data_IF_555908394435
#
_entry.id   IF_555908394435
#
_cell.length_a   1.000
_cell.length_b   1.000
_cell.length_c   1.000
_cell.angle_alpha   90.00
_cell.angle_beta   90.00
_cell.angle_gamma   90.00
#
_symmetry.space_group_name_H-M   'P 1'
#
loop_
_entity.id
_entity.type
_entity.pdbx_description
1 polymer ?
#
# COMPACT_ATOMS: atom_id res chain seq x y z
N UNK A 1 -84.56 -35.85 -14.47
CA UNK A 1 -84.04 -35.16 -15.48
C UNK A 1 -82.90 -34.70 -14.66
N UNK A 2 -81.10 -35.32 -14.33
CA UNK A 2 -79.99 -34.93 -13.84
C UNK A 2 -79.12 -34.29 -15.05
N UNK A 3 -79.00 -33.39 -14.57
CA UNK A 3 -77.78 -32.38 -15.12
C UNK A 3 -76.51 -32.20 -14.11
N UNK A 4 -75.43 -33.41 -14.43
CA UNK A 4 -74.53 -33.59 -13.86
C UNK A 4 -73.88 -31.84 -13.97
N UNK A 5 -73.07 -30.70 -12.94
CA UNK A 5 -71.91 -30.05 -13.61
C UNK A 5 -70.80 -30.75 -12.82
N UNK A 6 -70.33 -30.95 -14.15
CA UNK A 6 -68.39 -31.04 -13.86
C UNK A 6 -67.74 -30.13 -12.96
N UNK A 7 -66.59 -29.98 -11.83
CA UNK A 7 -65.88 -29.27 -10.97
C UNK A 7 -64.36 -29.53 -11.98
N UNK A 8 -63.84 -28.40 -12.87
CA UNK A 8 -62.55 -28.73 -13.65
C UNK A 8 -61.87 -27.76 -12.35
N UNK A 9 -61.20 -28.75 -11.51
CA UNK A 9 -60.27 -28.21 -10.72
C UNK A 9 -59.00 -27.68 -11.70
N UNK A 10 -58.80 -26.57 -12.05
CA UNK A 10 -57.41 -25.89 -12.64
C UNK A 10 -56.42 -25.74 -11.31
N UNK A 11 -55.08 -26.72 -11.42
CA UNK A 11 -54.06 -26.73 -11.01
C UNK A 11 -53.09 -25.47 -11.60
N UNK A 12 -52.98 -24.29 -10.61
CA UNK A 12 -52.11 -23.28 -11.02
C UNK A 12 -50.91 -23.86 -10.77
N UNK A 13 -49.99 -24.60 -11.31
CA UNK A 13 -48.87 -24.50 -10.86
C UNK A 13 -47.68 -23.19 -10.83
N UNK A 14 -47.66 -22.26 -9.48
CA UNK A 14 -46.75 -21.29 -9.80
C UNK A 14 -45.32 -21.86 -9.82
N UNK A 15 -44.77 -21.60 -11.42
CA UNK A 15 -43.27 -21.39 -11.62
C UNK A 15 -42.51 -20.17 -10.44
N UNK A 16 -42.08 -20.84 -9.75
CA UNK A 16 -41.07 -19.68 -9.05
C UNK A 16 -39.74 -19.71 -10.02
N UNK A 17 -40.13 -18.74 -10.57
CA UNK A 17 -38.95 -18.00 -10.75
C UNK A 17 -37.62 -17.96 -9.95
N UNK A 18 -37.06 -19.07 -9.41
CA UNK A 18 -35.62 -18.39 -8.52
C UNK A 18 -34.65 -17.51 -9.90
N UNK A 19 -34.98 -16.16 -9.17
CA UNK A 19 -33.88 -15.26 -9.65
C UNK A 19 -32.30 -15.83 -9.54
N UNK A 20 -32.02 -16.16 -10.64
CA UNK A 20 -30.47 -17.06 -10.39
C UNK A 20 -29.94 -15.42 -10.14
N UNK A 21 -29.26 -15.40 -8.77
CA UNK A 21 -28.52 -14.67 -8.68
C UNK A 21 -27.19 -15.13 -9.51
N UNK A 22 -26.55 -13.97 -9.75
CA UNK A 22 -25.31 -14.54 -10.87
C UNK A 22 -24.13 -15.09 -9.55
N UNK A 23 -24.00 -16.42 -9.56
CA UNK A 23 -22.84 -16.76 -8.72
C UNK A 23 -21.35 -16.16 -9.07
N UNK A 24 -21.30 -15.04 -9.52
CA UNK A 24 -20.13 -14.30 -10.26
C UNK A 24 -19.26 -13.91 -8.38
N UNK A 25 -17.92 -14.46 -8.26
CA UNK A 25 -17.67 -14.56 -7.09
C UNK A 25 -16.97 -12.64 -7.25
N UNK A 26 -17.40 -12.06 -6.17
CA UNK A 26 -17.29 -10.39 -5.42
C UNK A 26 -16.06 -10.66 -4.45
N UNK A 27 -15.24 -10.13 -4.92
CA UNK A 27 -13.84 -9.55 -3.99
C UNK A 27 -13.72 -8.30 -4.07
N UNK A 28 -13.72 -7.95 -2.05
CA UNK A 28 -13.70 -6.76 -1.86
C UNK A 28 -12.80 -6.32 -1.73
N UNK A 29 -11.62 -5.10 -2.01
CA UNK A 29 -10.37 -4.79 -1.79
C UNK A 29 -10.48 -3.72 -1.09
N UNK A 30 -9.40 -3.15 -0.26
CA UNK A 30 -9.86 -1.73 0.66
C UNK A 30 -8.32 -1.49 1.25
N UNK A 31 -7.94 -0.60 0.50
CA UNK A 31 -6.66 -0.05 0.91
C UNK A 31 -7.20 1.08 1.58
N UNK A 32 -5.26 1.45 2.38
CA UNK A 32 -5.33 2.68 3.31
C UNK A 32 -5.63 3.64 3.06
N UNK A 33 -5.50 4.41 1.89
CA UNK A 33 -5.87 5.44 0.95
C UNK A 33 -6.47 4.96 -0.09
N UNK A 34 -6.67 6.41 -1.12
CA UNK A 34 -7.14 6.07 -2.27
C UNK A 34 -6.60 7.27 -3.06
N UNK A 35 -6.11 8.43 -2.43
CA UNK A 35 -5.43 9.67 -2.81
C UNK A 35 -3.74 9.38 -3.22
N UNK A 36 -3.33 8.13 -3.19
CA UNK A 36 -1.61 7.93 -3.02
C UNK A 36 -1.40 7.11 -4.68
N UNK A 37 -0.26 8.02 -4.97
CA UNK A 37 0.21 7.17 -6.43
C UNK A 37 0.20 5.67 -6.52
N UNK A 38 0.86 5.17 -5.05
CA UNK A 38 1.21 3.95 -4.62
C UNK A 38 -0.09 2.96 -4.53
N UNK A 39 -1.20 3.36 -4.51
CA UNK A 39 -2.61 3.06 -4.01
C UNK A 39 -3.34 2.84 -5.69
N UNK A 40 -2.98 4.00 -6.41
CA UNK A 40 -3.51 4.18 -7.97
C UNK A 40 -2.79 2.72 -8.52
N UNK A 41 -1.57 2.69 -8.02
CA UNK A 41 -0.47 1.53 -8.83
C UNK A 41 -1.02 0.28 -8.79
N UNK A 42 -1.64 0.10 -7.04
CA UNK A 42 -1.88 -0.83 -6.57
C UNK A 42 -3.09 -1.93 -6.94
N UNK A 43 -4.56 -0.38 -7.30
CA UNK A 43 -5.39 -0.42 -8.23
C UNK A 43 -5.84 -1.40 -9.79
N UNK A 44 -4.50 -0.78 -10.32
CA UNK A 44 -4.28 -1.20 -11.58
C UNK A 44 -3.89 -2.66 -11.74
N UNK A 45 -2.92 -3.13 -10.79
CA UNK A 45 -2.69 -4.53 -10.55
C UNK A 45 -4.00 -5.45 -10.02
N UNK A 46 -5.35 -4.99 -9.53
CA UNK A 46 -6.50 -5.58 -9.13
C UNK A 46 -7.47 -6.02 -10.35
N UNK A 47 -7.30 -4.97 -10.82
CA UNK A 47 -8.08 -4.22 -12.43
C UNK A 47 -7.47 -5.36 -13.01
N UNK A 48 -6.26 -5.76 -13.32
CA UNK A 48 -5.43 -6.91 -14.33
C UNK A 48 -5.98 -8.12 -13.50
N UNK A 49 -5.54 -8.35 -12.31
CA UNK A 49 -6.40 -9.93 -12.06
C UNK A 49 -7.46 -10.24 -12.44
N UNK A 50 -8.67 -9.10 -11.71
CA UNK A 50 -10.25 -9.21 -11.73
C UNK A 50 -10.26 -9.49 -13.45
N UNK A 51 -9.69 -9.12 -14.44
CA UNK A 51 -9.95 -9.04 -15.57
C UNK A 51 -9.52 -10.71 -16.25
N UNK A 52 -7.85 -10.61 -15.71
CA UNK A 52 -7.40 -12.92 -15.69
C UNK A 52 -8.57 -13.67 -15.39
N UNK A 53 -8.98 -13.27 -14.30
CA UNK A 53 -9.52 -14.05 -13.34
C UNK A 53 -11.39 -14.07 -13.63
N UNK A 54 -11.66 -13.75 -14.15
CA UNK A 54 -12.71 -13.42 -14.68
C UNK A 54 -13.91 -13.03 -13.13
N UNK A 55 -13.48 -12.19 -12.23
CA UNK A 55 -13.90 -12.22 -11.28
C UNK A 55 -14.55 -10.49 -11.17
N UNK A 56 -15.38 -9.94 -10.15
CA UNK A 56 -15.74 -8.75 -9.69
C UNK A 56 -15.13 -7.79 -8.45
N UNK A 57 -14.57 -7.12 -8.86
CA UNK A 57 -13.78 -6.18 -7.56
C UNK A 57 -14.76 -5.23 -7.32
N UNK A 58 -14.95 -5.27 -6.08
CA UNK A 58 -14.95 -4.00 -5.21
C UNK A 58 -14.64 -2.88 -4.68
N UNK A 59 -14.01 -2.50 -5.15
CA UNK A 59 -12.33 -1.15 -4.57
C UNK A 59 -13.39 -0.28 -3.70
N UNK A 60 -12.95 0.03 -2.69
CA UNK A 60 -13.21 1.28 -1.54
C UNK A 60 -12.66 0.90 -0.23
N UNK A 61 -12.31 2.42 0.17
CA UNK A 61 -10.94 2.74 1.01
C UNK A 61 -10.93 4.10 1.16
N UNK A 62 -10.32 4.43 2.30
CA UNK A 62 -10.97 5.79 3.17
C UNK A 62 -10.28 7.09 2.00
N UNK A 63 -9.84 8.05 2.00
CA UNK A 63 -9.32 8.89 1.58
C UNK A 63 -8.01 9.07 1.75
N UNK A 64 -8.05 9.24 2.74
CA UNK A 64 -6.44 9.24 4.24
C UNK A 64 -6.08 8.15 4.84
N UNK A 65 -4.75 8.10 5.03
CA UNK A 65 -4.04 6.90 5.75
C UNK A 65 -5.03 6.89 7.48
N UNK A 66 -5.01 8.35 7.52
CA UNK A 66 -4.92 8.66 9.40
C UNK A 66 -6.48 7.96 9.53
N UNK A 67 -7.46 8.14 8.75
CA UNK A 67 -9.35 7.80 8.79
C UNK A 67 -9.38 6.05 9.14
N UNK A 68 -8.53 6.02 9.89
CA UNK A 68 -9.31 4.57 10.25
C UNK A 68 -10.61 3.91 10.49
N UNK A 69 -11.41 5.09 11.14
CA UNK A 69 -12.58 4.89 11.23
C UNK A 69 -13.57 4.47 10.34
N UNK A 70 -13.36 5.01 9.55
CA UNK A 70 -13.78 5.01 7.94
C UNK A 70 -13.18 3.40 7.05
N UNK A 71 -12.03 3.38 7.56
CA UNK A 71 -11.83 1.67 7.19
C UNK A 71 -12.62 0.63 7.85
N UNK A 72 -13.16 1.13 8.65
CA UNK A 72 -13.98 -0.13 9.71
C UNK A 72 -15.22 -0.06 9.37
N UNK A 73 -15.81 1.12 8.72
CA UNK A 73 -17.29 1.25 8.14
C UNK A 73 -17.13 0.31 6.55
N UNK A 74 -16.06 0.76 6.04
CA UNK A 74 -16.01 0.21 4.80
C UNK A 74 -16.02 -1.90 4.86
N UNK A 75 -15.40 -1.92 6.30
CA UNK A 75 -15.25 -3.56 6.51
C UNK A 75 -16.82 -4.04 6.81
N UNK A 76 -17.20 -3.35 7.17
CA UNK A 76 -18.57 -3.71 7.95
C UNK A 76 -19.83 -3.52 6.83
N UNK A 77 -19.73 -2.60 5.82
CA UNK A 77 -20.35 -2.40 4.80
C UNK A 77 -20.24 -3.83 3.70
N UNK A 78 -19.09 -4.30 3.38
CA UNK A 78 -18.48 -5.27 2.73
C UNK A 78 -19.43 -6.76 2.92
N UNK A 79 -18.91 -6.51 4.91
CA UNK A 79 -19.39 -7.63 5.64
C UNK A 79 -21.26 -7.86 5.19
N UNK A 80 -22.10 -6.44 5.44
CA UNK A 80 -23.11 -6.53 5.03
C UNK A 80 -23.81 -7.06 3.21
N UNK A 81 -22.84 -6.74 2.70
CA UNK A 81 -22.98 -6.98 1.24
C UNK A 81 -22.78 -8.23 1.10
N UNK A 82 -22.26 -9.48 1.78
CA UNK A 82 -21.58 -10.47 1.92
C UNK A 82 -21.01 -10.81 0.51
N UNK A 83 -19.49 -9.90 0.30
CA UNK A 83 -18.84 -10.23 -0.45
C UNK A 83 -18.20 -11.57 -0.24
N UNK A 84 -17.97 -12.47 -1.52
CA UNK A 84 -16.87 -13.40 -1.48
C UNK A 84 -15.77 -13.62 -0.43
N UNK A 85 -15.17 -12.56 -0.36
CA UNK A 85 -13.41 -12.32 0.26
C UNK A 85 -12.86 -11.17 -0.01
N UNK A 86 -12.55 -10.65 1.29
CA UNK A 86 -11.50 -9.21 1.34
C UNK A 86 -10.17 -9.64 1.20
N UNK A 87 -9.77 -8.39 0.56
CA UNK A 87 -8.15 -7.91 0.72
C UNK A 87 -8.31 -7.08 1.34
N UNK A 88 -7.26 -6.47 2.51
CA UNK A 88 -7.05 -5.23 2.56
C UNK A 88 -5.55 -4.79 3.29
N UNK A 89 -5.16 -3.62 3.06
CA UNK A 89 -4.27 -2.63 3.59
C UNK A 89 -4.50 -2.46 4.61
N UNK A 90 -3.92 -2.66 5.97
CA UNK A 90 -4.74 -1.85 7.00
C UNK A 90 -4.08 -0.60 7.62
N UNK A 91 -4.92 0.43 8.12
CA UNK A 91 -4.56 1.93 7.95
C UNK A 91 -3.67 1.73 9.79
N UNK A 92 -4.09 0.62 10.55
CA UNK A 92 -3.50 0.75 12.03
C UNK A 92 -3.89 -0.99 12.53
N UNK A 93 -2.58 -1.42 12.97
CA UNK A 93 -2.56 -2.64 13.04
C UNK A 93 -3.54 -3.56 14.11
N UNK A 94 -4.37 -2.53 15.16
CA UNK A 94 -5.08 -2.74 16.10
C UNK A 94 -6.23 -2.58 16.19
N UNK A 95 -6.64 -1.26 15.24
CA UNK A 95 -8.38 -0.76 15.03
C UNK A 95 -8.72 -1.46 14.35
N UNK A 96 -8.00 -2.33 13.14
CA UNK A 96 -8.69 -3.33 12.31
C UNK A 96 -8.95 -4.53 13.17
N UNK A 97 -8.54 -4.82 13.51
CA UNK A 97 -8.12 -6.57 14.63
C UNK A 97 -9.84 -7.11 14.65
N UNK A 98 -10.87 -5.99 15.17
CA UNK A 98 -12.13 -6.91 15.77
C UNK A 98 -12.97 -6.49 14.38
N UNK A 99 -12.94 -5.62 13.83
CA UNK A 99 -13.63 -5.85 12.14
C UNK A 99 -13.26 -6.87 11.09
N UNK A 100 -12.18 -7.35 11.15
CA UNK A 100 -11.31 -8.31 10.42
C UNK A 100 -11.78 -9.69 11.28
N UNK A 101 -11.65 -9.70 12.23
CA UNK A 101 -12.73 -11.04 13.30
C UNK A 101 -13.68 -10.89 12.52
N UNK A 102 -14.64 -10.01 12.80
CA UNK A 102 -16.18 -10.27 12.43
C UNK A 102 -16.50 -10.92 10.65
N UNK A 103 -15.67 -10.30 9.81
CA UNK A 103 -15.69 -10.80 8.60
C UNK A 103 -15.00 -12.27 8.50
N UNK A 104 -14.24 -12.83 9.13
CA UNK A 104 -13.46 -14.24 9.30
C UNK A 104 -14.51 -15.36 9.98
N UNK A 105 -15.44 -14.93 10.69
CA UNK A 105 -16.26 -15.62 11.93
C UNK A 105 -17.78 -15.41 10.89
N UNK A 106 -18.12 -14.26 10.10
CA UNK A 106 -18.65 -14.37 8.94
C UNK A 106 -18.59 -15.50 7.64
N UNK A 107 -17.80 -16.16 7.39
CA UNK A 107 -16.63 -17.02 6.82
C UNK A 107 -16.84 -16.29 5.63
N UNK A 108 -15.91 -15.20 5.84
CA UNK A 108 -15.62 -14.45 4.37
C UNK A 108 -13.76 -14.55 4.62
N UNK A 109 -12.91 -15.24 3.89
CA UNK A 109 -11.58 -15.33 3.50
C UNK A 109 -11.22 -13.65 3.25
N UNK A 110 -10.15 -13.80 4.14
CA UNK A 110 -9.22 -12.47 4.38
C UNK A 110 -7.84 -12.59 4.32
N UNK A 111 -7.36 -12.20 2.80
CA UNK A 111 -6.02 -11.87 2.61
C UNK A 111 -5.55 -10.18 2.98
N UNK A 112 -4.32 -10.47 3.64
CA UNK A 112 -3.59 -8.93 4.09
C UNK A 112 -2.76 -8.54 2.67
N UNK A 113 -2.44 -7.27 2.43
CA UNK A 113 -1.98 -6.76 2.17
C UNK A 113 -0.77 -5.51 2.22
N UNK A 114 0.35 -5.24 1.62
CA UNK A 114 1.27 -3.94 1.95
C UNK A 114 1.51 -3.78 3.51
N UNK A 115 0.60 -3.77 4.25
CA UNK A 115 0.24 -3.39 5.50
C UNK A 115 -0.42 -4.82 6.46
N UNK A 116 0.39 -5.03 7.55
CA UNK A 116 -0.25 -6.14 8.54
C UNK A 116 -1.45 -5.14 9.15
N UNK A 117 -1.84 -6.51 9.96
CA UNK A 117 -2.89 -6.29 11.53
C UNK A 117 -2.63 -7.09 11.96
N UNK A 118 -2.65 -7.13 13.55
CA UNK A 118 -2.45 -8.24 14.38
C UNK A 118 -3.40 -9.37 14.86
N UNK A 119 -3.89 -9.80 13.66
CA UNK A 119 -4.48 -11.05 13.68
C UNK A 119 -3.58 -12.28 12.98
N UNK A 120 -3.76 -13.79 13.59
CA UNK A 120 -3.44 -14.92 12.59
C UNK A 120 -4.27 -15.38 11.56
N UNK A 121 -5.84 -15.30 11.74
CA UNK A 121 -6.35 -16.12 11.19
C UNK A 121 -6.67 -15.44 9.74
N UNK A 122 -6.15 -15.21 8.82
CA UNK A 122 -5.85 -14.73 7.36
C UNK A 122 -5.57 -15.99 6.83
N UNK A 123 -5.74 -15.91 5.42
CA UNK A 123 -5.48 -16.26 4.43
C UNK A 123 -4.03 -15.94 3.51
N UNK A 124 -3.75 -14.99 3.49
CA UNK A 124 -2.28 -14.47 3.28
C UNK A 124 -1.76 -13.19 3.44
N UNK A 125 -0.73 -12.96 3.89
CA UNK A 125 0.00 -11.40 4.08
C UNK A 125 0.74 -11.77 2.45
N UNK A 126 0.58 -10.71 1.92
CA UNK A 126 1.36 -10.49 0.83
C UNK A 126 1.67 -8.88 0.42
N UNK A 127 3.18 -8.75 1.22
CA UNK A 127 3.78 -7.36 1.69
C UNK A 127 5.24 -7.48 0.93
N UNK A 128 5.98 -5.79 0.67
CA UNK A 128 7.16 -5.56 0.69
C UNK A 128 7.96 -6.07 2.12
N UNK A 129 9.62 -6.43 1.53
CA UNK A 129 9.77 -7.29 2.42
C UNK A 129 10.56 -5.54 3.10
N UNK A 130 9.64 -5.27 4.31
CA UNK A 130 10.04 -3.83 5.00
C UNK A 130 11.12 -3.30 5.77
N UNK A 131 11.24 -3.93 6.41
CA UNK A 131 12.39 -4.33 7.44
C UNK A 131 13.59 -4.33 6.50
N UNK A 132 13.93 -5.16 5.76
CA UNK A 132 14.88 -5.30 5.16
C UNK A 132 15.43 -4.02 3.94
N UNK A 133 13.79 -3.52 3.52
CA UNK A 133 14.33 -2.36 2.86
C UNK A 133 14.36 -0.94 3.22
N UNK A 134 14.38 -0.84 4.49
CA UNK A 134 14.71 0.24 5.52
C UNK A 134 16.20 0.00 5.58
N UNK A 135 16.68 -1.58 6.08
CA UNK A 135 18.13 -1.76 6.12
C UNK A 135 19.10 -0.67 4.98
N UNK A 136 17.96 -1.60 3.77
CA UNK A 136 18.60 -1.26 2.57
C UNK A 136 19.02 0.34 2.22
N UNK A 137 17.90 1.21 2.77
CA UNK A 137 17.86 2.40 2.71
C UNK A 137 18.92 3.16 3.61
N UNK A 138 19.35 2.44 4.37
CA UNK A 138 20.03 3.15 5.54
C UNK A 138 21.55 3.03 5.00
N UNK A 139 21.81 2.06 4.30
CA UNK A 139 23.45 1.35 3.51
C UNK A 139 23.23 2.28 2.38
N UNK A 140 22.19 2.77 1.83
CA UNK A 140 22.36 3.51 0.74
C UNK A 140 22.55 5.12 0.85
N UNK A 141 22.18 5.48 2.07
CA UNK A 141 21.93 6.85 2.53
C UNK A 141 23.44 6.80 3.08
N UNK A 142 24.09 6.26 3.61
CA UNK A 142 25.36 6.35 4.44
C UNK A 142 26.07 6.44 3.55
N UNK A 143 25.79 5.37 2.09
CA UNK A 143 27.15 5.45 0.94
C UNK A 143 26.80 6.65 0.28
N UNK A 144 25.99 7.74 0.90
CA UNK A 144 26.34 8.98 -0.33
C UNK A 144 26.79 10.28 1.09
N UNK A 145 27.00 9.86 2.10
CA UNK A 145 27.47 10.88 3.30
C UNK A 145 29.22 11.15 3.10
N UNK A 146 29.64 12.25 2.66
CA UNK A 146 31.30 11.85 2.36
C UNK A 146 31.59 12.65 3.69
N UNK A 147 31.83 12.45 4.92
CA UNK A 147 32.14 12.78 6.20
C UNK A 147 31.09 13.84 6.69
N UNK A 148 29.93 13.66 6.19
CA UNK A 148 28.53 14.01 7.36
C UNK A 148 27.96 13.30 8.30
N UNK A 149 28.18 13.26 9.34
CA UNK A 149 27.31 12.42 10.34
C UNK A 149 26.25 12.74 10.89
N UNK A 150 25.43 13.75 10.50
CA UNK A 150 23.22 14.35 11.03
C UNK A 150 22.90 13.65 9.58
N UNK A 151 22.01 12.81 10.39
CA UNK A 151 20.94 12.56 9.42
C UNK A 151 19.29 12.39 9.68
N UNK A 152 18.65 12.62 9.43
CA UNK A 152 17.45 12.42 9.57
C UNK A 152 15.90 11.84 9.07
N UNK A 153 15.41 11.66 9.77
CA UNK A 153 13.81 10.43 9.32
C UNK A 153 12.57 11.56 9.40
N UNK A 154 11.91 11.38 8.65
CA UNK A 154 10.44 11.82 7.80
C UNK A 154 9.70 10.52 7.72
N UNK A 155 8.57 10.36 8.77
CA UNK A 155 8.10 9.56 8.96
C UNK A 155 6.70 9.66 8.95
N UNK A 156 6.42 8.53 8.17
CA UNK A 156 4.78 8.18 7.84
C UNK A 156 3.55 8.22 8.85
N UNK A 157 3.55 7.74 9.93
CA UNK A 157 2.36 7.80 11.13
C UNK A 157 2.98 6.49 11.57
N UNK A 158 2.32 6.55 13.06
CA UNK A 158 2.35 5.49 14.11
C UNK A 158 1.01 4.70 13.55
N UNK A 159 1.73 3.56 13.78
CA UNK A 159 0.09 1.98 13.61
C UNK A 159 0.09 1.36 12.27
N UNK A 160 1.11 1.92 11.21
CA UNK A 160 1.03 1.63 10.01
C UNK A 160 2.26 0.24 10.35
N UNK A 161 1.87 -0.63 9.59
CA UNK A 161 2.91 -1.90 10.08
C UNK A 161 4.31 -1.55 8.98
N UNK A 162 3.57 -1.61 7.64
CA UNK A 162 4.64 -1.76 6.64
C UNK A 162 6.34 -0.36 6.93
N UNK A 163 5.45 0.91 7.05
CA UNK A 163 6.15 2.01 7.33
C UNK A 163 7.16 2.21 8.76
N UNK A 164 6.62 1.30 9.74
CA UNK A 164 7.03 0.96 11.20
C UNK A 164 8.38 0.28 10.75
N UNK A 165 8.17 -0.83 10.01
CA UNK A 165 9.22 -2.08 9.86
C UNK A 165 10.16 -1.33 9.27
N UNK A 166 9.80 -0.26 7.82
CA UNK A 166 11.54 0.65 6.78
C UNK A 166 11.79 1.32 8.18
N UNK A 167 11.35 2.31 9.06
CA UNK A 167 11.94 3.11 10.13
C UNK A 167 12.66 2.32 11.39
N UNK A 168 12.37 1.09 11.40
CA UNK A 168 13.05 0.10 12.47
C UNK A 168 14.37 -0.20 11.44
N UNK A 169 14.38 -0.84 10.32
CA UNK A 169 15.03 -1.46 9.73
C UNK A 169 16.09 -0.87 9.28
N UNK A 170 15.54 1.13 8.94
CA UNK A 170 16.58 2.11 8.71
C UNK A 170 17.45 2.25 10.24
N UNK A 171 17.03 2.48 11.27
CA UNK A 171 17.38 2.88 12.89
C UNK A 171 18.12 1.49 13.25
N UNK A 172 17.66 0.65 13.06
CA UNK A 172 18.99 -0.42 13.42
C UNK A 172 19.92 -0.47 12.57
N UNK A 173 20.28 -0.67 11.50
CA UNK A 173 21.23 -0.57 10.71
C UNK A 173 21.72 0.59 11.01
N UNK A 174 22.10 1.55 11.00
CA UNK A 174 22.45 3.12 11.28
C UNK A 174 22.97 2.64 12.42
N UNK A 175 22.77 2.25 13.70
CA UNK A 175 23.15 2.22 14.86
C UNK A 175 24.12 0.91 14.44
N UNK A 176 23.63 0.28 14.30
CA UNK A 176 24.99 -1.34 14.28
C UNK A 176 26.09 -0.93 13.14
N UNK A 177 25.67 -0.55 11.99
CA UNK A 177 26.92 -0.73 11.14
C UNK A 177 27.22 0.57 11.08
N UNK A 178 26.64 1.67 11.12
CA UNK A 178 27.46 3.00 10.87
C UNK A 178 26.96 4.11 12.54
N UNK A 179 28.29 3.70 13.50
CA UNK A 179 27.89 4.44 14.80
C UNK A 179 28.41 5.53 14.83
N UNK A 180 28.92 6.17 14.00
CA UNK A 180 29.25 7.17 13.29
C UNK A 180 28.47 8.45 13.14
N UNK A 181 26.79 7.71 12.28
CA UNK A 181 26.12 8.63 11.97
C UNK A 181 25.43 8.84 13.17
N UNK A 182 24.45 10.12 13.44
CA UNK A 182 23.63 10.15 14.21
C UNK A 182 22.24 10.59 13.58
N UNK A 183 21.11 9.87 14.25
CA UNK A 183 19.73 10.18 13.87
C UNK A 183 19.30 11.53 14.79
N UNK A 184 19.61 12.74 14.24
CA UNK A 184 18.92 14.21 14.85
C UNK A 184 18.04 14.16 14.55
N UNK A 185 16.82 14.11 14.02
CA UNK A 185 15.43 14.00 14.11
C UNK A 185 14.54 12.82 13.62
N UNK A 186 13.64 12.60 14.17
CA UNK A 186 12.76 12.02 14.01
C UNK A 186 11.27 12.37 14.10
N UNK A 187 10.26 13.07 12.68
CA UNK A 187 9.16 13.58 13.27
C UNK A 187 8.05 12.72 11.67
N UNK A 188 7.20 13.04 12.47
CA UNK A 188 5.49 11.97 11.20
C UNK A 188 4.95 12.82 10.64
N UNK A 189 4.65 12.79 9.51
CA UNK A 189 4.31 13.84 8.28
C UNK A 189 2.96 13.46 8.47
N UNK A 190 2.11 12.17 9.10
CA UNK A 190 1.33 11.92 9.54
C UNK A 190 0.00 11.47 8.06
N UNK A 191 1.40 11.25 7.04
CA UNK A 191 0.69 10.46 6.10
C UNK A 191 0.13 11.71 4.90
N UNK A 192 0.64 12.98 4.73
CA UNK A 192 0.71 14.29 4.57
C UNK A 192 1.31 14.88 3.89
N UNK A 193 1.45 15.32 2.38
CA UNK A 193 2.81 15.71 2.04
C UNK A 193 3.03 17.25 1.80
N UNK A 194 1.72 17.77 2.46
CA UNK A 194 1.63 19.57 2.98
C UNK A 194 2.59 19.14 4.43
N UNK A 195 2.07 18.70 5.34
CA UNK A 195 3.03 18.38 6.39
C UNK A 195 4.41 17.81 6.59
N UNK A 196 4.38 16.65 5.69
CA UNK A 196 6.05 16.41 5.28
C UNK A 196 6.60 17.80 4.87
N UNK A 197 6.61 18.47 4.12
CA UNK A 197 7.00 20.05 3.98
C UNK A 197 7.52 20.21 5.02
N UNK A 198 6.60 20.58 5.52
CA UNK A 198 6.86 21.71 6.77
C UNK A 198 7.70 20.80 7.91
N UNK A 199 7.63 20.12 7.71
CA UNK A 199 8.43 18.95 9.27
C UNK A 199 10.14 18.94 8.37
N UNK A 200 9.96 18.90 7.25
CA UNK A 200 11.64 18.96 6.44
C UNK A 200 12.21 20.13 6.70
N UNK A 201 11.16 21.29 6.51
CA UNK A 201 11.73 22.44 6.50
C UNK A 201 12.25 22.38 7.83
N UNK A 202 11.50 22.31 9.03
CA UNK A 202 11.92 22.27 10.26
C UNK A 202 12.93 21.88 11.32
N UNK A 203 13.09 20.58 10.23
CA UNK A 203 14.40 19.16 10.74
C UNK A 203 15.64 20.03 9.98
N UNK A 204 15.43 20.61 8.24
CA UNK A 204 17.09 21.65 8.09
C UNK A 204 16.87 22.69 8.54
N UNK A 205 15.95 23.52 9.18
CA UNK A 205 16.19 24.62 10.00
C UNK A 205 17.00 24.60 10.94
N UNK A 206 16.31 23.70 11.92
CA UNK A 206 17.07 23.08 13.11
C UNK A 206 18.44 22.36 13.35
N UNK A 207 18.58 21.92 12.01
CA UNK A 207 20.46 21.11 11.93
C UNK A 207 20.63 21.94 10.72
N UNK A 208 21.34 22.41 10.20
CA UNK A 208 21.89 23.19 9.28
C UNK A 208 22.77 22.66 8.57
N UNK A 209 23.83 21.93 9.60
CA UNK A 209 24.98 20.67 8.75
C UNK A 209 24.23 19.29 8.57
N UNK A 210 22.75 19.07 8.72
CA UNK A 210 22.35 18.00 7.94
C UNK A 210 23.00 17.19 6.41
N UNK A 211 23.56 15.80 6.90
CA UNK A 211 23.76 15.40 5.33
C UNK A 211 23.06 15.01 4.79
N UNK A 212 21.79 14.57 5.38
CA UNK A 212 20.88 13.13 4.83
C UNK A 212 19.74 13.25 5.63
N UNK A 213 18.26 13.24 4.90
CA UNK A 213 16.99 12.28 5.13
C UNK A 213 16.77 11.40 4.49
N UNK A 214 16.24 10.41 5.12
CA UNK A 214 15.17 9.53 4.75
C UNK A 214 13.88 9.30 5.28
N UNK A 215 13.67 9.45 3.95
CA UNK A 215 11.50 9.92 4.07
C UNK A 215 11.11 7.80 3.78
N UNK A 216 10.35 7.83 4.53
CA UNK A 216 9.90 6.53 4.97
C UNK A 216 8.61 5.82 3.96
N UNK A 217 7.89 7.15 3.53
CA UNK A 217 6.71 6.81 2.50
C UNK A 217 6.53 7.87 0.91
N UNK A 218 6.03 7.48 0.12
CA UNK A 218 5.44 8.31 -0.72
C UNK A 218 5.20 9.82 -0.34
N UNK A 219 3.99 9.98 0.80
CA UNK A 219 3.72 11.22 1.34
C UNK A 219 5.00 12.40 1.96
N UNK A 220 6.02 11.40 2.49
CA UNK A 220 7.21 11.92 3.16
C UNK A 220 8.13 12.58 2.14
N UNK A 221 8.76 11.67 1.18
CA UNK A 221 9.08 11.75 0.34
C UNK A 221 8.56 13.12 -0.65
N UNK A 222 7.63 13.50 -1.05
CA UNK A 222 7.03 14.63 -2.16
C UNK A 222 7.36 15.68 -0.81
N UNK A 223 7.01 15.72 0.29
CA UNK A 223 7.49 16.69 1.04
C UNK A 223 8.66 17.13 1.47
N UNK A 224 9.37 15.97 1.61
CA UNK A 224 11.06 16.44 1.79
C UNK A 224 11.57 16.75 0.27
N UNK A 225 11.52 16.21 -0.80
CA UNK A 225 11.51 17.06 -2.04
C UNK A 225 11.30 18.53 -2.17
N UNK A 226 10.15 18.82 -1.77
CA UNK A 226 10.22 20.44 -2.00
C UNK A 226 10.64 21.05 -0.91
N UNK A 227 10.70 20.56 0.31
CA UNK A 227 11.70 21.33 0.96
C UNK A 227 12.83 21.77 0.95
N UNK A 228 13.44 20.69 0.46
CA UNK A 228 15.42 20.62 -0.56
C UNK A 228 15.02 21.45 -1.55
N UNK A 229 14.28 21.75 -2.64
CA UNK A 229 14.27 22.53 -3.46
C UNK A 229 14.03 23.75 -2.87
N UNK A 230 13.29 24.38 -1.69
CA UNK A 230 12.72 25.54 -2.10
C UNK A 230 14.03 26.02 -0.88
N UNK A 231 14.60 25.59 -0.15
CA UNK A 231 15.95 25.56 0.50
C UNK A 231 17.18 26.32 -0.19
N UNK A 232 17.35 25.35 -2.06
CA UNK A 232 18.45 25.18 -2.67
C UNK A 232 19.36 24.57 -2.23
N UNK A 233 19.01 23.02 -1.62
CA UNK A 233 19.96 22.44 -0.44
C UNK A 233 20.26 20.82 -1.98
N UNK A 234 19.41 21.00 -3.28
CA UNK A 234 19.53 19.52 -4.12
C UNK A 234 21.12 19.42 -4.23
N UNK A 235 21.07 18.13 -4.01
CA UNK A 235 22.69 17.43 -3.92
C UNK A 235 23.91 17.45 -2.87
N UNK A 236 23.61 19.05 -2.10
CA UNK A 236 23.58 19.02 -0.34
C UNK A 236 23.42 18.00 0.28
N UNK A 237 22.54 18.20 0.58
CA UNK A 237 21.57 17.24 1.75
C UNK A 237 21.08 15.80 0.96
N UNK A 238 21.69 14.70 1.08
CA UNK A 238 21.34 13.63 0.44
C UNK A 238 20.03 13.05 0.84
N UNK A 239 18.99 12.73 -0.02
CA UNK A 239 17.51 12.11 0.12
C UNK A 239 17.31 11.16 -0.35
N UNK A 240 17.01 10.17 0.27
CA UNK A 240 17.23 8.82 -0.07
C UNK A 240 15.10 8.57 0.31
N UNK A 241 14.69 8.32 -0.87
CA UNK A 241 13.00 8.46 -0.63
C UNK A 241 12.53 6.80 -1.08
N UNK A 242 11.41 6.83 -0.36
CA UNK A 242 10.16 5.54 -0.57
C UNK A 242 9.29 6.17 -2.09
N UNK A 243 8.84 4.57 -2.42
CA UNK A 243 7.59 5.06 -3.66
C UNK A 243 8.38 5.40 -4.83
N UNK A 244 7.58 5.68 -6.04
CA UNK A 244 7.65 6.62 -7.20
C UNK A 244 6.05 7.33 -7.35
N UNK A 245 6.97 8.43 -7.84
CA UNK A 245 5.58 9.23 -8.76
C UNK A 245 6.34 9.92 -9.69
N UNK A 246 6.17 10.76 -10.91
CA UNK A 246 6.44 11.72 -11.74
C UNK A 246 7.40 12.63 -10.97
N UNK A 247 6.81 13.53 -9.58
CA UNK A 247 7.93 13.88 -8.61
C UNK A 247 9.00 13.47 -8.48
N UNK A 248 8.94 12.04 -7.87
CA UNK A 248 10.12 11.35 -7.82
C UNK A 248 11.20 11.31 -8.65
N UNK A 249 10.75 10.54 -9.83
CA UNK A 249 11.40 10.00 -10.93
C UNK A 249 12.44 11.83 -11.63
N UNK A 250 11.64 12.54 -11.42
CA UNK A 250 12.07 14.24 -12.11
C UNK A 250 13.28 14.94 -10.82
N UNK A 251 12.80 14.58 -9.87
CA UNK A 251 14.16 15.13 -8.59
C UNK A 251 15.12 13.47 -8.72
N UNK A 252 14.85 12.70 -8.91
CA UNK A 252 15.96 11.63 -9.42
C UNK A 252 16.86 12.16 -10.09
N UNK A 253 15.96 12.26 -11.50
CA UNK A 253 16.71 13.45 -12.59
C UNK A 253 17.70 14.38 -12.43
N UNK A 254 17.20 15.04 -11.51
CA UNK A 254 17.87 16.71 -11.26
C UNK A 254 18.48 16.81 -10.36
N UNK A 255 18.70 15.46 -9.47
CA UNK A 255 20.08 15.30 -7.99
C UNK A 255 19.22 15.66 -6.88
N UNK A 256 18.40 16.09 -6.64
CA UNK A 256 17.33 16.74 -5.64
C UNK A 256 17.21 15.18 -4.94
N UNK A 257 16.92 14.13 -5.36
CA UNK A 257 16.90 13.00 -4.95
C UNK A 257 18.04 12.37 -5.26
N UNK A 258 18.83 11.41 -4.20
CA UNK A 258 19.94 10.69 -4.48
C UNK A 258 19.36 9.48 -4.67
N UNK A 259 18.28 8.80 -4.08
CA UNK A 259 18.36 7.57 -4.77
C UNK A 259 16.81 6.82 -4.01
N UNK A 260 15.88 6.01 -5.00
CA UNK A 260 14.74 5.64 -4.83
C UNK A 260 14.55 4.71 -3.95
N UNK A 261 13.86 3.78 -2.87
CA UNK A 261 13.60 2.50 -2.64
C UNK A 261 12.18 2.64 -3.32
N UNK A 262 12.13 1.74 -4.38
CA UNK A 262 10.66 1.66 -5.01
C UNK A 262 9.77 0.01 -4.57
N UNK A 263 8.82 0.14 -4.50
CA UNK A 263 8.40 -1.20 -4.21
C UNK A 263 7.50 -1.56 -5.60
N UNK A 264 6.92 -2.89 -5.66
CA UNK A 264 6.12 -3.20 -6.36
C UNK A 264 4.23 -3.44 -6.37
N UNK A 265 4.09 -2.07 -6.55
CA UNK A 265 2.35 -1.79 -5.80
C UNK A 265 1.48 -2.52 -6.60
N UNK A 266 1.77 -2.88 -8.03
CA UNK A 266 1.03 -3.17 -9.17
C UNK A 266 0.79 -5.05 -8.45
N UNK A 267 2.24 -5.38 -8.08
CA UNK A 267 2.10 -7.00 -7.87
C UNK A 267 1.58 -7.25 -6.95
N UNK A 268 1.56 -6.13 -5.46
CA UNK A 268 0.52 -6.52 -4.37
C UNK A 268 -0.77 -6.71 -4.83
N UNK A 269 -1.08 -5.62 -5.51
CA UNK A 269 -2.46 -5.74 -5.63
C UNK A 269 -3.03 -6.90 -6.24
N UNK A 270 -2.53 -7.48 -7.23
CA UNK A 270 -2.66 -8.65 -8.41
C UNK A 270 -2.99 -9.65 -7.92
N UNK A 271 -1.63 -9.98 -6.42
CA UNK A 271 -1.84 -11.34 -5.80
C UNK A 271 -2.21 -11.17 -4.83
N UNK A 272 -3.12 -10.32 -4.63
CA UNK A 272 -3.59 -9.92 -3.18
C UNK A 272 -5.10 -10.38 -3.72
N UNK A 273 -5.52 -10.66 -4.96
CA UNK A 273 -6.64 -10.69 -5.54
C UNK A 273 -6.85 -12.70 -5.91
N UNK A 274 -5.47 -12.50 -6.49
CA UNK A 274 -5.11 -14.12 -7.06
C UNK A 274 -5.36 -15.49 -5.89
N UNK A 275 -4.50 -14.82 -4.66
CA UNK A 275 -4.42 -15.44 -2.96
C UNK A 275 -6.20 -15.65 -2.68
N UNK A 276 -6.98 -14.88 -2.97
CA UNK A 276 -8.21 -14.87 -2.56
C UNK A 276 -8.81 -15.68 -3.72
N UNK A 277 -8.94 -15.78 -4.91
CA UNK A 277 -9.30 -16.17 -5.95
C UNK A 277 -9.29 -17.93 -5.85
N UNK A 278 -7.68 -17.93 -5.49
CA UNK A 278 -7.14 -19.72 -4.85
C UNK A 278 -8.10 -20.37 -3.80
N UNK A 279 -8.20 -19.37 -2.71
CA UNK A 279 -8.88 -19.86 -1.70
C UNK A 279 -10.59 -20.20 -1.96
N UNK A 280 -11.08 -19.60 -2.78
CA UNK A 280 -12.78 -19.43 -3.33
C UNK A 280 -12.83 -20.75 -4.07
N UNK A 281 -11.84 -21.23 -4.77
CA UNK A 281 -11.65 -22.70 -5.74
C UNK A 281 -11.00 -23.70 -4.84
N UNK A 282 -10.82 -23.73 -3.59
CA UNK A 282 -10.15 -24.43 -2.22
C UNK A 282 -8.91 -24.99 -2.51
N UNK A 283 -8.02 -24.15 -2.96
CA UNK A 283 -6.90 -24.13 -3.02
C UNK A 283 -6.24 -23.29 -1.86
N UNK A 284 -4.89 -23.89 -1.21
CA UNK A 284 -4.42 -23.15 -0.40
C UNK A 284 -3.06 -22.30 -0.63
N UNK A 285 -3.61 -21.05 -0.75
CA UNK A 285 -2.02 -19.83 -1.11
C UNK A 285 -0.93 -20.05 0.15
N UNK A 286 -0.03 -19.67 -0.41
CA UNK A 286 1.10 -19.47 1.04
C UNK A 286 0.48 -18.05 1.43
N UNK A 287 0.95 -18.83 2.98
CA UNK A 287 0.71 -17.83 4.05
C UNK A 287 1.13 -16.23 3.84
N UNK A 288 2.33 -16.54 3.57
CA UNK A 288 3.65 -15.14 3.85
C UNK A 288 4.00 -15.44 1.98
N UNK A 289 3.81 -13.79 1.58
CA UNK A 289 4.46 -13.75 0.42
C UNK A 289 5.68 -12.31 0.60
N UNK A 290 6.76 -12.22 0.24
CA UNK A 290 7.76 -11.03 0.39
C UNK A 290 8.07 -10.62 -0.93
N UNK A 291 7.28 -9.43 -1.64
CA UNK A 291 8.00 -8.54 -2.87
C UNK A 291 9.31 -8.00 -2.27
N UNK A 292 10.53 -7.93 -3.14
CA UNK A 292 11.43 -7.37 -3.18
C UNK A 292 11.21 -5.28 -2.93
N UNK A 293 11.50 -4.84 -2.20
CA UNK A 293 12.06 -3.51 -2.82
C UNK A 293 13.18 -3.01 -3.79
N UNK A 294 13.29 -2.67 -4.53
CA UNK A 294 14.49 -1.97 -5.27
C UNK A 294 15.46 -0.84 -5.17
N UNK A 295 16.66 -0.14 -4.82
CA UNK A 295 16.62 0.37 -5.29
C UNK A 295 17.18 1.57 -6.30
N UNK A 296 16.80 2.36 -6.99
CA UNK A 296 16.73 3.33 -8.20
C UNK A 296 17.53 4.17 -8.42
N UNK A 297 18.84 4.77 -8.57
CA UNK A 297 19.85 5.36 -8.60
C UNK A 297 19.20 6.40 -10.10
N UNK A 298 20.01 7.26 -10.65
CA UNK A 298 19.80 8.51 -11.71
C UNK A 298 20.39 7.52 -13.23
N UNK A 299 21.24 6.99 -12.68
CA UNK A 299 21.70 5.73 -13.73
C UNK A 299 20.73 4.63 -14.37
N UNK A 300 19.86 4.39 -13.35
CA UNK A 300 19.33 3.32 -13.51
C UNK A 300 17.39 4.15 -14.59
N UNK A 301 17.56 4.62 -14.53
CA UNK A 301 16.43 4.96 -15.11
C UNK A 301 16.27 5.15 -16.39
N UNK A 302 17.02 5.14 -17.24
CA UNK A 302 16.70 4.47 -18.43
C UNK A 302 16.49 3.26 -19.10
N UNK A 303 17.02 2.23 -18.02
CA UNK A 303 16.38 0.97 -18.31
C UNK A 303 15.23 0.71 -18.30
N UNK A 304 14.49 -0.52 -19.75
CA UNK A 304 13.74 -0.34 -19.60
C UNK A 304 12.62 -1.29 -18.76
N UNK A 305 13.52 -2.12 -17.94
CA UNK A 305 12.67 -2.50 -16.61
C UNK A 305 12.35 -1.90 -15.35
N UNK A 306 13.03 -0.53 -15.27
CA UNK A 306 12.93 0.58 -14.77
C UNK A 306 12.07 1.35 -14.72
N UNK A 307 11.46 1.66 -16.17
CA UNK A 307 10.67 2.43 -16.85
C UNK A 307 9.38 1.71 -16.33
N UNK A 308 9.13 0.71 -16.98
CA UNK A 308 8.12 -0.14 -16.71
C UNK A 308 7.57 -0.19 -15.06
N UNK A 309 8.42 -0.35 -14.10
CA UNK A 309 8.15 -0.26 -12.96
C UNK A 309 7.40 1.73 -12.68
N UNK A 310 8.34 2.48 -13.15
CA UNK A 310 8.37 3.70 -12.49
C UNK A 310 7.36 4.83 -13.35
N UNK A 311 7.49 4.12 -14.84
CA UNK A 311 6.86 5.16 -15.98
C UNK A 311 5.23 3.70 -16.37
N UNK A 312 4.72 3.04 -15.73
CA UNK A 312 4.10 1.66 -16.33
C UNK A 312 2.84 2.56 -17.83
N UNK A 313 2.97 1.39 -18.53
CA UNK A 313 2.04 1.90 -19.65
C UNK A 313 0.37 2.44 -19.36
N UNK A 314 -0.32 1.70 -18.22
CA UNK A 314 -1.24 2.02 -17.53
C UNK A 314 -1.64 3.38 -17.05
N UNK A 315 -0.42 3.68 -16.55
CA UNK A 315 -0.37 5.24 -16.19
C UNK A 315 -1.07 6.35 -17.26
N UNK A 316 -0.36 6.10 -18.40
CA UNK A 316 -1.08 6.84 -19.48
C UNK A 316 -2.85 6.73 -19.83
N UNK A 317 -3.05 5.69 -19.55
CA UNK A 317 -4.34 5.10 -19.83
C UNK A 317 -5.56 5.78 -19.16
N UNK A 318 -4.96 5.76 -17.39
CA UNK A 318 -6.18 6.50 -16.52
C UNK A 318 -6.31 8.13 -16.18
N UNK A 319 -5.73 9.04 -17.24
CA UNK A 319 -6.08 10.24 -17.43
C UNK A 319 -6.92 11.35 -18.68
#
# INVERSE_FOLDING_TARGET
>A
MNTRRGFIAGSALAALTACGRSNKKVIGVIPKATSHMFFVSVHAGVDQAAKDLKVDVLWNGPQNETDFARQIEIVDSMIAQQVSAIAISATDERALVAPLERAIKSGIPVTIFDSGVNIDDYVSFIATGNFEAGCTAARTLAGFLNGATDVAMVMQKPGGTSTVLREQGFEQTIAKEFPQLKIVARQYCMADAARSRTVAEDILAAHPNLGGIFASSEAASLGSIQAIRGRNLSGKVKLVTFDFSKTHVEALRDGTVSAMMVQDPFHLGYEAVHSLYRTLNGETPPKRQDLPARVILKADLDKPEIQNLVQPKWLDETH
#
